data_IF_049986911761
#
_entry.id   IF_049986911761
#
_cell.length_a   1.000
_cell.length_b   1.000
_cell.length_c   1.000
_cell.angle_alpha   90.00
_cell.angle_beta   90.00
_cell.angle_gamma   90.00
#
_symmetry.space_group_name_H-M   'P 1'
#
loop_
_entity.id
_entity.type
_entity.pdbx_description
1 polymer ?
#
# COMPACT_ATOMS: atom_id res chain seq x y z
N UNK A 1 45.13 -6.67 -75.95
CA UNK A 1 45.62 -8.12 -75.97
C UNK A 1 45.99 -8.12 -74.52
N UNK A 2 46.14 -9.51 -74.10
CA UNK A 2 46.21 -9.72 -72.54
C UNK A 2 48.04 -9.56 -71.80
N UNK A 3 48.64 -9.29 -71.11
CA UNK A 3 48.27 -9.14 -69.42
C UNK A 3 48.86 -8.63 -68.68
N UNK A 4 48.66 -8.33 -67.23
CA UNK A 4 48.18 -9.94 -66.23
C UNK A 4 48.88 -9.72 -64.80
N UNK A 5 48.27 -8.63 -63.58
CA UNK A 5 47.82 -9.73 -62.43
C UNK A 5 48.94 -9.31 -61.16
N UNK A 6 48.39 -9.09 -59.95
CA UNK A 6 48.95 -9.52 -58.71
C UNK A 6 50.12 -8.30 -58.23
N UNK A 7 50.40 -8.13 -56.95
CA UNK A 7 49.66 -8.49 -55.86
C UNK A 7 49.63 -7.88 -54.42
N UNK A 8 50.18 -6.55 -53.35
CA UNK A 8 50.81 -6.36 -52.35
C UNK A 8 49.83 -6.37 -51.64
N UNK A 9 50.28 -7.15 -50.57
CA UNK A 9 50.05 -6.57 -48.94
C UNK A 9 50.62 -7.12 -47.88
N UNK A 10 51.22 -5.83 -46.78
CA UNK A 10 52.27 -6.53 -46.21
C UNK A 10 51.38 -6.90 -44.60
N UNK A 11 52.83 -7.50 -44.07
CA UNK A 11 52.90 -8.21 -42.68
C UNK A 11 53.84 -7.38 -41.76
N UNK A 12 53.22 -6.61 -40.91
CA UNK A 12 54.11 -6.26 -39.44
C UNK A 12 53.38 -6.24 -38.20
N UNK A 13 53.09 -6.80 -37.13
CA UNK A 13 53.09 -6.70 -35.71
C UNK A 13 52.15 -5.61 -35.32
N UNK A 14 51.85 -5.98 -34.49
CA UNK A 14 51.53 -4.71 -33.08
C UNK A 14 50.61 -6.02 -31.77
N UNK A 15 51.21 -6.24 -30.86
CA UNK A 15 50.63 -6.07 -29.31
C UNK A 15 49.22 -6.87 -29.16
N UNK A 16 49.17 -7.64 -28.69
CA UNK A 16 47.97 -8.57 -27.61
C UNK A 16 47.84 -6.86 -27.07
N UNK A 17 46.83 -6.33 -27.11
CA UNK A 17 46.32 -5.55 -25.13
C UNK A 17 45.10 -6.07 -24.78
N UNK A 18 45.28 -6.93 -23.95
CA UNK A 18 44.03 -7.16 -22.92
C UNK A 18 43.19 -6.21 -22.65
N UNK A 19 42.26 -5.69 -22.85
CA UNK A 19 40.94 -5.40 -22.60
C UNK A 19 40.28 -6.13 -21.67
N UNK A 20 40.70 -6.02 -20.18
CA UNK A 20 39.84 -6.07 -19.58
C UNK A 20 38.42 -5.24 -19.01
N UNK A 21 37.86 -6.18 -19.16
CA UNK A 21 36.28 -5.86 -19.31
C UNK A 21 35.84 -5.60 -18.25
N UNK A 22 36.28 -4.54 -17.37
CA UNK A 22 35.93 -4.13 -15.99
C UNK A 22 34.05 -3.84 -15.75
N UNK A 23 32.94 -5.30 -16.09
CA UNK A 23 31.69 -4.75 -15.93
C UNK A 23 31.46 -3.31 -14.99
N UNK A 24 31.13 -2.67 -15.71
CA UNK A 24 30.38 -1.26 -15.40
C UNK A 24 29.38 -1.99 -15.60
N UNK A 25 28.61 -2.52 -14.34
CA UNK A 25 27.11 -2.28 -13.82
C UNK A 25 26.88 -0.63 -13.98
N UNK A 26 25.94 -0.32 -15.23
CA UNK A 26 25.46 1.15 -14.63
C UNK A 26 24.13 0.63 -13.81
N UNK A 27 23.93 1.11 -12.82
CA UNK A 27 23.01 1.86 -11.96
C UNK A 27 22.18 2.51 -12.92
N UNK A 28 21.57 2.09 -13.65
CA UNK A 28 20.03 3.32 -13.89
C UNK A 28 19.79 3.68 -12.70
N UNK A 29 20.39 4.51 -11.99
CA UNK A 29 19.21 5.41 -11.16
C UNK A 29 17.59 6.35 -12.20
N UNK A 30 17.50 5.09 -12.24
CA UNK A 30 15.67 5.35 -12.55
C UNK A 30 15.15 6.90 -11.49
N UNK A 31 15.46 8.27 -12.29
CA UNK A 31 14.90 9.43 -11.50
C UNK A 31 13.76 9.55 -12.14
N UNK A 32 12.74 9.25 -10.99
CA UNK A 32 11.09 8.79 -11.04
C UNK A 32 10.60 10.55 -10.82
N UNK A 33 10.35 10.76 -12.40
CA UNK A 33 10.18 11.98 -12.65
C UNK A 33 8.71 12.70 -12.71
N UNK A 34 8.26 11.92 -10.96
CA UNK A 34 7.06 12.36 -10.06
C UNK A 34 6.55 12.68 -8.75
N UNK A 35 7.97 12.58 -8.45
CA UNK A 35 8.24 12.98 -6.90
C UNK A 35 7.96 14.95 -7.11
N UNK A 36 7.53 15.14 -7.33
CA UNK A 36 6.72 16.48 -6.36
C UNK A 36 6.73 15.91 -5.29
N UNK A 37 6.71 16.87 -4.45
CA UNK A 37 7.33 16.85 -2.99
C UNK A 37 5.54 16.64 -2.72
N UNK A 38 5.47 15.12 -2.17
CA UNK A 38 4.77 15.06 -0.91
C UNK A 38 4.85 15.51 0.34
N UNK A 39 4.00 16.60 1.16
CA UNK A 39 4.46 16.65 2.36
C UNK A 39 4.97 15.79 3.59
N UNK A 40 6.13 15.20 3.23
CA UNK A 40 6.89 14.57 3.82
C UNK A 40 7.59 14.58 5.46
N UNK A 41 7.00 16.19 5.69
CA UNK A 41 6.29 16.41 7.54
C UNK A 41 4.51 17.26 7.18
N UNK A 42 3.82 16.03 7.01
CA UNK A 42 2.24 16.69 7.36
C UNK A 42 2.57 16.26 8.72
N UNK A 43 2.96 17.72 9.67
CA UNK A 43 2.31 18.01 10.95
C UNK A 43 0.61 17.07 11.15
N UNK A 44 0.60 16.63 11.92
CA UNK A 44 -0.86 16.14 12.62
C UNK A 44 -1.71 16.73 12.14
N UNK A 45 -2.66 16.92 11.02
CA UNK A 45 -3.77 17.37 10.75
C UNK A 45 -4.87 16.36 10.97
N UNK A 46 -5.99 17.32 11.43
CA UNK A 46 -7.38 16.92 11.31
C UNK A 46 -8.21 17.84 10.95
N UNK A 47 -9.32 17.30 10.28
CA UNK A 47 -10.21 18.53 9.99
C UNK A 47 -12.02 17.53 9.60
N UNK A 48 -12.82 18.64 10.71
CA UNK A 48 -14.51 18.02 10.37
C UNK A 48 -14.93 19.12 9.25
N UNK A 49 -15.48 18.85 8.41
CA UNK A 49 -15.87 19.65 6.98
C UNK A 49 -17.14 19.71 6.93
N UNK A 50 -17.74 20.60 7.67
CA UNK A 50 -19.89 20.35 7.37
C UNK A 50 -20.15 20.84 6.43
N UNK A 51 -20.42 19.70 5.47
CA UNK A 51 -21.63 19.85 4.22
C UNK A 51 -23.08 20.05 3.85
N UNK A 52 -23.43 21.14 3.49
CA UNK A 52 -24.68 21.14 3.23
C UNK A 52 -25.30 20.17 2.05
N UNK A 53 -26.71 19.18 2.28
CA UNK A 53 -27.19 17.96 1.34
C UNK A 53 -26.24 16.89 1.43
N UNK A 54 -25.85 16.22 2.63
CA UNK A 54 -25.34 14.86 2.72
C UNK A 54 -26.29 14.59 4.21
N UNK A 55 -26.65 13.60 4.13
CA UNK A 55 -27.08 12.81 5.56
C UNK A 55 -26.39 12.33 6.19
N UNK A 56 -25.13 11.57 5.76
CA UNK A 56 -24.65 10.70 6.17
C UNK A 56 -22.75 11.35 6.03
N UNK A 57 -21.78 10.90 7.22
CA UNK A 57 -20.68 10.94 7.25
C UNK A 57 -19.84 10.50 6.05
N UNK A 58 -18.48 10.53 5.80
CA UNK A 58 -17.27 10.03 5.05
C UNK A 58 -15.90 10.63 5.89
N UNK A 59 -15.14 9.67 5.97
CA UNK A 59 -13.86 9.65 6.91
C UNK A 59 -12.90 9.01 6.31
N UNK A 60 -11.86 10.00 5.72
CA UNK A 60 -10.18 9.97 5.19
C UNK A 60 -9.10 9.86 6.17
N UNK A 61 -8.65 8.50 6.24
CA UNK A 61 -7.42 8.86 7.03
C UNK A 61 -5.85 8.25 6.54
N UNK A 62 -4.91 9.35 5.94
CA UNK A 62 -3.99 9.22 4.82
C UNK A 62 -3.04 9.63 5.31
N UNK A 63 -2.01 8.48 5.15
CA UNK A 63 -0.72 9.00 5.82
C UNK A 63 0.47 8.90 4.48
N UNK A 64 1.02 8.86 4.25
CA UNK A 64 2.03 9.14 3.44
C UNK A 64 3.19 7.48 3.09
N UNK A 65 2.62 6.76 1.94
CA UNK A 65 3.56 6.08 1.88
C UNK A 65 4.28 5.89 0.69
N UNK A 66 5.31 6.11 0.82
CA UNK A 66 6.36 6.30 -0.87
C UNK A 66 6.43 5.07 -1.16
N UNK A 67 5.81 4.19 -2.47
CA UNK A 67 6.01 2.78 -2.81
C UNK A 67 6.48 3.36 -3.97
N UNK A 68 6.84 2.40 -4.89
CA UNK A 68 7.02 2.00 -6.03
C UNK A 68 6.76 1.39 -6.44
N UNK A 69 6.72 0.84 -8.28
CA UNK A 69 6.02 -0.53 -8.54
C UNK A 69 7.13 -1.80 -8.42
N UNK A 70 8.23 -1.21 -8.84
CA UNK A 70 9.93 -1.84 -8.35
C UNK A 70 9.72 -2.50 -7.18
N UNK A 71 9.38 -2.03 -6.06
CA UNK A 71 9.93 -1.84 -4.40
C UNK A 71 9.17 -3.22 -3.91
N UNK A 72 10.42 -4.39 -3.59
CA UNK A 72 9.95 -5.10 -3.00
C UNK A 72 8.40 -4.93 -1.31
N UNK A 73 8.88 -3.97 -1.00
CA UNK A 73 7.71 -3.72 -0.46
C UNK A 73 5.96 -3.07 -1.00
N UNK A 74 5.96 -3.29 -2.11
CA UNK A 74 4.87 -2.70 -2.68
C UNK A 74 3.86 -4.04 -2.37
N UNK A 75 3.70 -5.37 -2.95
CA UNK A 75 2.90 -6.47 -2.49
C UNK A 75 2.52 -6.77 -1.37
N UNK A 76 3.68 -6.98 -0.41
CA UNK A 76 3.35 -7.21 0.82
C UNK A 76 2.50 -5.92 1.85
N UNK A 77 2.44 -4.82 1.26
CA UNK A 77 2.09 -3.20 1.88
C UNK A 77 0.46 -3.94 1.21
N UNK A 78 0.54 -4.21 -0.14
CA UNK A 78 -1.32 -4.64 -0.72
C UNK A 78 -1.70 -5.56 -0.01
N UNK A 79 -0.29 -6.57 0.16
CA UNK A 79 -1.43 -7.94 0.88
C UNK A 79 -2.13 -7.18 2.30
N UNK A 80 -1.37 -6.92 2.87
CA UNK A 80 -1.71 -6.30 4.22
C UNK A 80 -2.54 -5.64 4.43
N UNK A 81 -2.82 -5.06 3.46
CA UNK A 81 -4.59 -4.02 3.40
C UNK A 81 -5.36 -4.32 2.69
N UNK A 82 -5.38 -5.85 1.71
CA UNK A 82 -6.14 -6.48 0.85
C UNK A 82 -6.82 -7.81 2.35
N UNK A 83 -6.03 -7.75 3.07
CA UNK A 83 -5.83 -8.86 4.48
C UNK A 83 -7.13 -8.27 5.17
N UNK A 84 -6.91 -7.03 5.23
CA UNK A 84 -7.91 -5.97 6.56
C UNK A 84 -9.41 -5.93 5.97
N UNK A 85 -9.17 -5.85 4.74
CA UNK A 85 -10.46 -5.11 3.76
C UNK A 85 -11.34 -6.09 2.92
N UNK A 86 -10.73 -7.05 2.52
CA UNK A 86 -11.50 -8.07 2.25
C UNK A 86 -13.17 -8.95 2.67
N UNK A 87 -13.59 -9.20 1.75
CA UNK A 87 -14.79 -9.43 2.12
C UNK A 87 -14.82 -10.78 3.60
N UNK A 88 -15.46 -10.55 4.25
CA UNK A 88 -15.06 -11.23 5.37
C UNK A 88 -13.62 -11.33 6.11
N UNK A 89 -13.17 -9.92 6.13
CA UNK A 89 -11.71 -9.35 6.15
C UNK A 89 -12.65 -8.73 8.30
N UNK A 90 -11.13 -8.22 8.73
CA UNK A 90 -11.38 -7.29 10.11
C UNK A 90 -12.30 -6.56 9.98
N UNK A 91 -12.49 -5.66 8.59
CA UNK A 91 -12.96 -3.87 8.59
C UNK A 91 -14.23 -4.59 8.47
N UNK A 92 -14.85 -5.32 7.68
CA UNK A 92 -16.16 -5.96 7.10
C UNK A 92 -16.56 -6.67 8.88
N UNK A 93 -16.02 -7.54 9.91
CA UNK A 93 -17.08 -7.84 10.58
C UNK A 93 -16.89 -7.19 11.54
N UNK A 94 -16.49 -6.28 12.11
CA UNK A 94 -16.05 -5.34 13.07
C UNK A 94 -16.72 -3.78 12.76
N UNK A 95 -16.39 -3.02 11.56
CA UNK A 95 -16.83 -1.91 11.27
C UNK A 95 -18.53 -1.90 10.76
N UNK A 96 -18.60 -2.79 9.23
CA UNK A 96 -20.10 -2.51 8.88
C UNK A 96 -21.00 -3.73 9.43
N UNK A 97 -19.81 -4.79 10.25
CA UNK A 97 -21.16 -5.68 10.83
C UNK A 97 -21.33 -5.40 11.73
N UNK A 98 -20.95 -4.08 12.94
CA UNK A 98 -21.53 -3.50 13.81
C UNK A 98 -22.55 -2.15 13.73
N UNK A 99 -22.75 -2.26 12.32
CA UNK A 99 -23.07 -1.29 11.80
C UNK A 99 -22.81 0.41 11.99
N UNK A 100 -21.48 0.58 12.11
CA UNK A 100 -20.99 1.51 12.26
C UNK A 100 -20.75 2.50 11.27
N UNK A 101 -20.30 1.62 9.87
CA UNK A 101 -20.14 2.47 9.04
C UNK A 101 -20.36 1.54 7.08
N UNK A 102 -21.23 1.87 6.26
CA UNK A 102 -21.49 1.14 4.88
C UNK A 102 -19.82 0.27 4.25
N UNK A 103 -19.57 1.22 4.59
CA UNK A 103 -18.17 1.02 3.49
C UNK A 103 -16.63 1.63 4.37
N UNK A 104 -15.75 0.18 4.62
CA UNK A 104 -14.69 0.84 5.47
C UNK A 104 -13.52 0.00 4.32
N UNK A 105 -12.54 0.67 3.83
CA UNK A 105 -11.77 -0.09 2.89
C UNK A 105 -10.44 0.84 3.57
N UNK A 106 -9.32 -0.09 3.40
CA UNK A 106 -7.74 0.47 3.39
C UNK A 106 -7.05 0.11 2.25
N UNK A 107 -6.36 1.40 1.64
CA UNK A 107 -6.21 0.53 0.59
C UNK A 107 -4.82 1.52 0.10
N UNK A 108 -3.95 1.01 -0.74
CA UNK A 108 -2.19 1.73 -1.21
C UNK A 108 -2.64 2.36 -2.50
N UNK A 109 -2.20 4.10 -2.70
CA UNK A 109 -1.93 4.29 -3.75
C UNK A 109 -0.78 5.03 -4.18
N UNK A 110 -0.08 4.01 -4.76
CA UNK A 110 1.37 4.20 -5.06
C UNK A 110 1.50 5.28 -6.21
N UNK A 111 1.14 5.55 -6.72
CA UNK A 111 0.61 6.72 -7.92
C UNK A 111 0.61 8.07 -6.79
N UNK A 112 -0.03 8.27 -5.72
CA UNK A 112 -0.20 9.38 -5.02
C UNK A 112 0.51 9.28 -3.50
N UNK A 113 1.51 8.81 -3.61
CA UNK A 113 2.40 7.79 -2.19
C UNK A 113 1.75 8.10 -1.22
N UNK A 114 0.62 6.99 -1.42
CA UNK A 114 -0.12 7.18 0.08
C UNK A 114 -0.83 6.24 0.55
N UNK A 115 -1.18 5.63 1.95
CA UNK A 115 -1.84 4.66 1.92
C UNK A 115 -3.21 5.31 2.95
N UNK A 116 -4.49 4.88 2.52
CA UNK A 116 -5.65 5.57 3.26
C UNK A 116 -6.70 4.57 4.01
N UNK A 117 -6.88 4.85 4.19
CA UNK A 117 -8.25 4.29 5.02
C UNK A 117 -9.59 4.89 5.25
N UNK A 118 -10.41 4.69 4.48
CA UNK A 118 -11.20 5.32 3.64
C UNK A 118 -12.51 4.56 4.78
N UNK A 119 -13.88 5.59 5.17
CA UNK A 119 -15.14 4.77 5.88
C UNK A 119 -16.33 5.89 4.93
N UNK A 120 -17.32 5.05 4.30
CA UNK A 120 -18.26 5.84 3.74
C UNK A 120 -19.35 5.41 4.62
N UNK A 121 -20.44 6.56 4.12
CA UNK A 121 -22.09 6.20 5.03
C UNK A 121 -21.51 5.78 6.42
N UNK A 122 -20.97 6.48 7.15
CA UNK A 122 -20.63 6.06 8.98
C UNK A 122 -21.62 7.29 9.26
N UNK A 123 -21.88 6.42 10.65
CA UNK A 123 -22.92 7.10 11.54
C UNK A 123 -22.15 7.92 12.52
N UNK A 124 -21.05 6.67 13.20
CA UNK A 124 -20.17 7.25 13.89
C UNK A 124 -18.99 7.24 13.75
N UNK A 125 -18.51 8.21 13.38
CA UNK A 125 -17.26 7.97 12.58
C UNK A 125 -15.86 8.11 13.64
N UNK A 126 -15.69 8.79 14.87
CA UNK A 126 -14.71 8.54 16.05
C UNK A 126 -14.98 6.61 16.65
N UNK A 127 -15.64 6.16 16.69
CA UNK A 127 -15.73 4.82 17.14
C UNK A 127 -15.20 4.01 16.11
N UNK A 128 -16.13 4.18 14.79
CA UNK A 128 -15.29 3.38 13.46
C UNK A 128 -13.54 3.63 13.44
N UNK A 129 -13.05 4.58 13.87
CA UNK A 129 -12.05 4.86 13.64
C UNK A 129 -10.59 4.59 15.04
N UNK A 130 -11.60 4.09 16.13
CA UNK A 130 -11.35 3.67 17.37
C UNK A 130 -11.34 1.79 17.05
N UNK A 131 -12.42 1.25 15.97
CA UNK A 131 -12.14 0.34 16.08
C UNK A 131 -11.06 -0.56 14.84
N UNK A 132 -10.88 0.59 14.19
CA UNK A 132 -10.22 0.52 13.11
C UNK A 132 -8.31 0.65 13.99
N UNK A 133 -8.35 1.18 14.64
CA UNK A 133 -7.21 0.99 15.48
C UNK A 133 -6.63 0.01 16.14
N UNK A 134 -7.97 -0.25 16.78
CA UNK A 134 -7.79 -1.70 17.78
C UNK A 134 -7.55 -3.05 16.80
N UNK A 135 -8.33 -2.80 15.55
CA UNK A 135 -8.06 -3.90 14.74
C UNK A 135 -6.59 -3.97 13.79
N UNK A 136 -5.89 -3.12 13.69
CA UNK A 136 -4.38 -2.86 13.68
C UNK A 136 -3.50 -3.62 14.74
N UNK A 137 -3.43 -3.07 15.87
CA UNK A 137 -3.49 -3.70 17.04
C UNK A 137 -3.43 -5.02 17.28
N UNK A 138 -4.61 -5.82 17.02
CA UNK A 138 -4.76 -7.05 17.43
C UNK A 138 -4.38 -8.09 15.94
N UNK A 139 -4.34 -7.65 15.10
CA UNK A 139 -3.96 -8.01 13.54
C UNK A 139 -2.59 -7.89 13.60
N UNK A 140 -1.43 -6.84 14.29
CA UNK A 140 -0.03 -6.89 14.55
C UNK A 140 0.41 -8.33 15.23
N UNK A 141 0.00 -8.07 16.65
CA UNK A 141 -0.22 -8.89 17.29
C UNK A 141 -0.37 -10.77 17.28
N UNK A 142 -1.58 -11.31 16.54
CA UNK A 142 -1.47 -12.19 15.48
C UNK A 142 -0.83 -12.41 14.84
N UNK A 143 -0.04 -11.79 13.39
CA UNK A 143 0.91 -12.00 12.81
C UNK A 143 1.92 -11.69 13.22
N UNK A 144 2.55 -11.28 14.54
CA UNK A 144 3.69 -11.58 15.37
C UNK A 144 3.53 -12.64 16.19
N UNK A 145 2.89 -13.27 16.82
CA UNK A 145 2.60 -14.28 17.03
C UNK A 145 3.34 -15.97 16.31
N UNK A 146 2.29 -15.60 14.94
CA UNK A 146 2.34 -16.50 14.04
C UNK A 146 3.42 -16.66 13.27
N UNK A 147 4.31 -15.70 13.29
CA UNK A 147 5.98 -15.48 12.43
C UNK A 147 6.90 -15.97 13.71
N UNK A 148 6.92 -15.99 14.67
CA UNK A 148 7.46 -16.23 15.51
C UNK A 148 7.49 -17.96 15.85
N UNK A 149 5.94 -18.33 15.73
CA UNK A 149 5.77 -19.75 15.45
C UNK A 149 6.45 -20.80 14.20
N UNK A 150 6.44 -19.83 13.42
CA UNK A 150 7.24 -20.81 11.76
C UNK A 150 8.53 -20.94 12.27
N UNK A 151 9.51 -19.54 12.85
CA UNK A 151 11.00 -19.59 13.22
C UNK A 151 11.13 -20.94 14.19
N UNK A 152 10.40 -21.03 15.47
CA UNK A 152 10.23 -21.72 16.27
C UNK A 152 9.68 -23.50 15.83
N UNK A 153 8.99 -23.44 15.05
CA UNK A 153 8.13 -24.78 13.97
C UNK A 153 9.14 -25.81 12.69
N UNK A 154 10.29 -25.33 12.72
CA UNK A 154 10.78 -26.85 12.37
C UNK A 154 10.77 -28.37 12.67
N UNK A 155 9.75 -28.15 13.48
CA UNK A 155 9.56 -29.48 14.37
C UNK A 155 8.27 -29.92 14.74
N UNK A 156 8.45 -31.07 14.75
CA UNK A 156 6.53 -31.76 14.73
C UNK A 156 5.55 -31.73 16.27
N UNK A 157 4.84 -31.11 15.64
CA UNK A 157 3.53 -31.78 16.93
C UNK A 157 3.17 -31.52 18.24
N UNK A 158 1.96 -30.92 18.39
CA UNK A 158 1.51 -30.37 20.13
C UNK A 158 0.41 -29.54 19.63
N UNK A 159 -0.59 -29.96 19.44
CA UNK A 159 -2.02 -29.40 19.05
C UNK A 159 -2.49 -28.51 20.33
N UNK A 160 -2.44 -26.99 20.29
CA UNK A 160 -2.55 -26.30 21.87
C UNK A 160 -3.19 -24.78 20.88
N UNK A 161 -3.91 -24.37 21.75
CA UNK A 161 -4.71 -22.79 21.14
C UNK A 161 -3.60 -21.90 20.40
N UNK A 162 -2.26 -21.89 20.69
CA UNK A 162 -1.34 -21.11 20.20
C UNK A 162 -1.21 -21.72 18.48
N UNK A 163 -0.87 -22.80 18.53
CA UNK A 163 -0.59 -23.66 17.21
C UNK A 163 -1.98 -23.44 16.24
N UNK A 164 -2.79 -23.27 16.52
CA UNK A 164 -4.45 -22.96 16.05
C UNK A 164 -4.50 -21.40 15.60
N UNK A 165 -3.86 -20.70 16.94
CA UNK A 165 -3.89 -19.10 16.52
C UNK A 165 -3.03 -18.77 14.83
N UNK A 166 -1.65 -19.21 14.81
CA UNK A 166 -0.54 -19.42 13.85
C UNK A 166 -1.27 -20.06 12.67
N UNK A 167 -1.97 -21.11 12.93
CA UNK A 167 -2.27 -21.44 11.70
C UNK A 167 -3.52 -20.66 11.15
N UNK A 168 -4.33 -19.78 11.56
CA UNK A 168 -5.67 -19.31 11.30
C UNK A 168 -4.86 -18.10 10.77
N UNK A 169 -3.56 -17.42 10.92
CA UNK A 169 -2.87 -16.18 10.65
C UNK A 169 -2.49 -16.89 8.75
N UNK A 170 -1.77 -17.97 8.89
CA UNK A 170 -1.56 -18.63 7.45
C UNK A 170 -2.83 -18.73 6.49
N UNK A 171 -3.72 -19.35 7.22
CA UNK A 171 -4.85 -19.49 6.47
C UNK A 171 -5.26 -18.01 5.91
N UNK A 172 -5.33 -16.89 6.52
CA UNK A 172 -6.19 -15.87 6.12
C UNK A 172 -5.05 -15.24 4.90
N UNK A 173 -3.89 -15.29 5.56
CA UNK A 173 -2.89 -15.17 4.58
C UNK A 173 -3.11 -15.40 3.08
N UNK A 174 -3.23 -16.88 2.54
CA UNK A 174 -3.63 -17.25 1.62
C UNK A 174 -4.81 -16.91 1.11
N UNK A 175 -5.68 -17.02 1.60
CA UNK A 175 -6.88 -16.24 1.55
C UNK A 175 -7.25 -14.55 0.86
N UNK A 176 -5.90 -13.82 1.80
CA UNK A 176 -5.60 -12.55 0.88
C UNK A 176 -4.79 -12.94 -0.21
N UNK A 177 -4.12 -13.70 -0.34
CA UNK A 177 -2.89 -13.69 -1.74
C UNK A 177 -4.24 -13.78 -3.20
N UNK A 178 -4.87 -14.93 -2.63
CA UNK A 178 -6.30 -15.24 -3.71
C UNK A 178 -7.12 -14.00 -4.02
N UNK A 179 -7.52 -13.48 -2.80
CA UNK A 179 -8.26 -11.81 -2.76
C UNK A 179 -7.39 -10.99 -3.79
N UNK A 180 -6.20 -10.76 -3.49
CA UNK A 180 -5.17 -9.62 -4.07
C UNK A 180 -4.89 -10.26 -5.68
N UNK A 181 -4.60 -11.19 -5.50
CA UNK A 181 -4.49 -11.75 -7.29
C UNK A 181 -5.80 -11.38 -8.43
N UNK A 182 -7.53 -11.63 -7.60
CA UNK A 182 -8.22 -11.20 -8.44
C UNK A 182 -8.18 -10.04 -8.69
N UNK A 183 -8.09 -9.18 -7.42
CA UNK A 183 -7.61 -7.69 -7.27
C UNK A 183 -7.13 -7.53 -8.53
N UNK A 184 -5.74 -7.70 -8.49
CA UNK A 184 -4.89 -7.23 -9.32
C UNK A 184 -5.29 -7.66 -10.76
N UNK A 185 -5.85 -8.92 -11.16
CA UNK A 185 -6.15 -9.68 -12.42
C UNK A 185 -7.26 -8.55 -13.23
N UNK A 186 -8.41 -8.33 -11.91
CA UNK A 186 -9.98 -7.73 -12.48
C UNK A 186 -9.70 -6.52 -12.88
N UNK A 187 -8.71 -5.94 -12.40
CA UNK A 187 -8.05 -4.10 -12.45
C UNK A 187 -7.65 -4.64 -14.27
N UNK A 188 -7.28 -5.60 -14.73
CA UNK A 188 -7.32 -5.84 -16.68
C UNK A 188 -8.37 -6.02 -17.04
N UNK A 189 -9.55 -6.16 -16.80
CA UNK A 189 -10.45 -7.27 -17.35
C UNK A 189 -11.62 -6.27 -18.30
N UNK A 190 -11.22 -4.68 -18.47
CA UNK A 190 -11.85 -4.22 -19.32
C UNK A 190 -10.64 -3.18 -20.61
N UNK A 191 -11.05 -2.66 -21.50
CA UNK A 191 -10.03 -1.80 -22.55
C UNK A 191 -9.65 -0.63 -21.78
N UNK A 192 -10.63 -0.28 -20.94
CA UNK A 192 -10.57 1.43 -20.08
C UNK A 192 -9.50 1.36 -18.70
N UNK A 193 -9.66 -0.24 -18.19
CA UNK A 193 -8.80 -0.27 -17.25
C UNK A 193 -7.35 -0.74 -17.52
N UNK A 194 -7.28 -1.82 -19.13
CA UNK A 194 -6.14 -1.86 -19.57
C UNK A 194 -5.27 -0.65 -20.11
N UNK A 195 -6.17 0.46 -21.00
CA UNK A 195 -5.25 1.29 -21.18
C UNK A 195 -4.77 2.14 -20.17
N UNK A 196 -5.59 2.65 -18.87
CA UNK A 196 -4.88 3.55 -17.84
C UNK A 196 -3.93 2.64 -16.93
N UNK A 197 -4.26 1.42 -16.80
CA UNK A 197 -2.53 0.46 -16.61
C UNK A 197 -1.61 0.96 -17.40
N UNK A 198 -2.05 0.99 -18.40
CA UNK A 198 -0.41 1.06 -19.95
C UNK A 198 0.13 2.48 -19.65
N UNK A 199 -1.00 3.84 -19.50
CA UNK A 199 -0.23 4.47 -18.61
C UNK A 199 0.07 4.56 -17.68
N UNK A 200 -0.26 4.42 -16.60
CA UNK A 200 0.69 4.15 -15.30
C UNK A 200 1.72 3.51 -15.61
N UNK A 201 1.81 2.60 -16.25
CA UNK A 201 3.30 1.61 -16.47
C UNK A 201 3.99 2.17 -16.83
N UNK A 202 3.95 3.34 -18.17
CA UNK A 202 4.64 3.75 -18.63
C UNK A 202 5.42 5.08 -17.98
N UNK A 203 4.59 6.00 -16.91
CA UNK A 203 5.05 6.73 -16.21
C UNK A 203 6.06 6.03 -15.17
N UNK A 204 5.80 5.01 -14.47
CA UNK A 204 7.11 4.19 -14.20
C UNK A 204 7.70 3.21 -14.48
N UNK A 205 7.82 3.77 -15.75
CA UNK A 205 9.21 3.31 -16.71
C UNK A 205 9.36 1.46 -16.68
N UNK A 206 8.37 1.29 -16.31
CA UNK A 206 8.02 -0.52 -16.98
C UNK A 206 8.36 -0.53 -18.63
N UNK A 207 9.26 -1.14 -18.70
CA UNK A 207 9.45 -1.67 -20.25
C UNK A 207 9.06 -2.93 -20.37
N UNK A 208 8.71 -3.98 -20.04
CA UNK A 208 8.86 -5.31 -20.04
C UNK A 208 7.06 -5.39 -19.99
N UNK A 209 5.83 -5.59 -20.51
CA UNK A 209 4.68 -5.62 -20.09
C UNK A 209 4.48 -7.50 -20.24
N UNK A 210 4.61 -7.86 -20.90
CA UNK A 210 4.70 -9.32 -21.00
C UNK A 210 4.97 -9.97 -19.52
N UNK A 211 5.59 -10.04 -19.05
CA UNK A 211 6.22 -10.41 -17.73
C UNK A 211 5.98 -9.96 -16.52
N UNK A 212 4.93 -8.61 -16.97
CA UNK A 212 4.85 -7.93 -16.02
C UNK A 212 3.52 -8.83 -14.82
N UNK A 213 2.59 -9.45 -14.96
CA UNK A 213 1.39 -10.07 -14.81
C UNK A 213 2.14 -11.44 -13.89
N UNK A 214 3.00 -11.97 -14.55
CA UNK A 214 3.91 -13.61 -13.76
C UNK A 214 4.41 -12.55 -12.53
N UNK A 215 5.13 -12.10 -12.75
CA UNK A 215 5.69 -11.03 -11.58
C UNK A 215 5.10 -10.56 -10.85
N UNK A 216 3.81 -10.11 -10.70
CA UNK A 216 3.14 -9.62 -10.16
C UNK A 216 2.65 -11.08 -9.03
N UNK A 217 2.06 -11.93 -9.92
CA UNK A 217 1.76 -13.69 -9.13
C UNK A 217 2.53 -13.79 -8.30
N UNK A 218 4.28 -13.71 -8.88
CA UNK A 218 5.34 -14.49 -8.13
C UNK A 218 5.76 -13.41 -7.00
N UNK A 219 5.39 -12.58 -6.86
CA UNK A 219 5.67 -11.75 -5.92
C UNK A 219 4.77 -11.79 -4.73
N UNK A 220 3.50 -11.76 -5.02
CA UNK A 220 2.64 -11.96 -4.13
C UNK A 220 2.09 -13.72 -3.72
N UNK A 221 2.31 -14.28 -3.90
CA UNK A 221 2.52 -15.62 -3.88
C UNK A 221 3.80 -15.62 -2.67
N UNK A 222 4.91 -14.87 -3.33
CA UNK A 222 6.17 -15.15 -1.96
C UNK A 222 6.40 -14.41 -0.71
N UNK A 223 5.21 -13.63 -0.54
CA UNK A 223 4.67 -12.66 0.51
C UNK A 223 4.74 -14.13 1.77
N UNK A 224 5.87 -13.60 2.94
CA UNK A 224 5.66 -14.15 4.01
C UNK A 224 5.42 -13.73 4.85
N UNK A 225 4.81 -14.29 6.36
CA UNK A 225 4.17 -13.74 8.08
C UNK A 225 5.39 -12.14 8.07
N UNK A 226 6.90 -12.91 7.82
CA UNK A 226 7.80 -11.76 8.32
C UNK A 226 7.93 -10.37 7.42
N UNK A 227 7.54 -10.72 6.32
CA UNK A 227 7.25 -9.54 5.10
C UNK A 227 6.20 -8.75 5.91
N UNK A 228 5.25 -9.04 6.54
CA UNK A 228 3.94 -8.87 6.67
C UNK A 228 4.12 -7.92 7.86
N UNK A 229 4.75 -8.90 8.96
CA UNK A 229 5.51 -7.65 10.47
C UNK A 229 5.99 -6.91 9.87
N UNK A 230 6.85 -7.02 8.53
CA UNK A 230 8.08 -5.56 8.23
C UNK A 230 7.34 -4.60 8.03
N UNK A 231 6.82 -4.78 7.07
CA UNK A 231 5.76 -3.66 6.44
C UNK A 231 4.98 -3.20 7.54
N UNK A 232 4.03 -3.82 8.28
CA UNK A 232 3.71 -3.18 9.59
C UNK A 232 3.93 -1.90 9.67
N UNK A 233 4.97 -2.63 10.51
CA UNK A 233 6.09 -2.01 11.18
C UNK A 233 6.70 -0.46 10.56
N UNK A 234 6.80 -0.71 9.25
CA UNK A 234 7.08 0.32 7.95
C UNK A 234 6.36 0.76 8.07
N UNK A 235 5.43 0.67 7.76
CA UNK A 235 4.52 1.52 6.95
C UNK A 235 2.92 1.30 7.96
N UNK A 236 2.08 0.56 8.45
CA UNK A 236 0.96 1.03 8.81
C UNK A 236 0.86 1.09 10.53
N UNK A 237 2.35 1.05 10.77
CA UNK A 237 2.48 2.07 12.08
C UNK A 237 1.98 3.11 12.52
N UNK A 238 2.10 3.91 11.88
CA UNK A 238 1.89 5.43 11.72
C UNK A 238 0.62 5.24 11.70
N UNK A 239 -0.21 4.84 11.69
CA UNK A 239 -2.12 5.25 11.98
C UNK A 239 -2.05 5.02 13.45
N UNK A 240 -1.42 4.65 14.09
CA UNK A 240 -1.25 4.02 15.83
C UNK A 240 -0.22 5.26 16.63
N UNK A 241 0.54 5.40 15.52
CA UNK A 241 1.67 6.40 16.18
C UNK A 241 0.78 7.73 16.47
N UNK A 242 1.08 9.14 16.98
CA UNK A 242 0.48 10.37 16.62
C UNK A 242 1.89 11.03 15.41
N UNK A 243 1.59 11.66 14.69
CA UNK A 243 2.26 11.89 13.68
C UNK A 243 1.82 12.44 12.77
N UNK A 244 2.89 11.96 11.44
CA UNK A 244 2.20 11.69 9.73
C UNK A 244 1.13 11.23 9.42
N UNK A 245 0.25 11.65 9.64
CA UNK A 245 -1.27 11.76 9.57
C UNK A 245 -2.12 12.68 9.46
N UNK A 246 -2.62 12.66 7.73
CA UNK A 246 -4.03 13.58 7.92
C UNK A 246 -5.61 12.87 7.86
N UNK A 247 -6.22 13.47 8.68
CA UNK A 247 -7.76 13.26 9.13
C UNK A 247 -8.70 13.91 8.47
N UNK A 248 -9.39 13.51 7.34
CA UNK A 248 -10.57 14.23 6.87
C UNK A 248 -11.94 13.76 6.88
N UNK A 249 -12.61 14.13 7.81
CA UNK A 249 -14.34 13.93 8.28
C UNK A 249 -14.89 15.00 7.40
N UNK A 250 -15.94 14.23 7.05
CA UNK A 250 -16.73 15.28 5.72
C UNK A 250 -17.97 14.53 6.60
N UNK A 251 -19.04 15.93 6.72
CA UNK A 251 -20.04 15.12 8.02
C UNK A 251 -20.88 16.27 7.38
N UNK A 252 -22.53 15.97 7.93
CA UNK A 252 -23.53 16.72 7.73
C UNK A 252 -23.82 18.13 8.56
N UNK A 253 -24.37 18.90 8.23
CA UNK A 253 -24.58 20.34 8.04
C UNK A 253 -24.71 20.15 9.83
N UNK A 254 -23.83 21.20 10.94
CA UNK A 254 -24.42 21.14 12.04
C UNK A 254 -24.55 20.16 13.33
N UNK A 255 -22.84 18.81 12.54
CA UNK A 255 -22.62 17.69 13.19
C UNK A 255 -20.92 17.99 13.40
N UNK A 256 -20.90 19.02 12.90
CA UNK A 256 -19.34 19.26 12.53
C UNK A 256 -18.46 19.53 14.60
N UNK A 257 -18.81 20.46 15.21
CA UNK A 257 -18.26 20.74 16.13
C UNK A 257 -18.20 19.51 17.30
N UNK A 258 -19.44 18.25 16.92
CA UNK A 258 -19.58 17.46 18.25
C UNK A 258 -18.41 16.28 17.26
N UNK A 259 -18.41 15.46 16.15
CA UNK A 259 -17.94 14.84 15.54
C UNK A 259 -16.14 15.42 16.02
N UNK A 260 -16.08 16.56 15.71
CA UNK A 260 -14.76 17.26 16.21
C UNK A 260 -14.11 17.06 17.57
N UNK A 261 -15.01 16.95 18.22
CA UNK A 261 -14.71 16.65 19.71
C UNK A 261 -14.46 15.75 19.88
N UNK A 262 -15.36 14.46 19.62
CA UNK A 262 -15.22 13.15 19.55
C UNK A 262 -13.71 12.74 18.57
N UNK A 263 -13.29 12.91 17.60
CA UNK A 263 -12.20 12.99 16.78
C UNK A 263 -10.92 13.46 17.91
N UNK A 264 -11.07 14.40 18.54
CA UNK A 264 -10.12 15.53 19.53
C UNK A 264 -10.07 14.15 20.78
N UNK A 265 -10.87 13.36 21.10
CA UNK A 265 -10.42 13.02 22.36
C UNK A 265 -9.44 11.27 21.99
N UNK A 266 -10.24 11.00 20.87
CA UNK A 266 -9.04 9.88 20.14
C UNK A 266 -7.77 9.86 19.63
N UNK A 267 -7.76 11.06 19.13
CA UNK A 267 -6.96 11.39 17.97
C UNK A 267 -5.25 12.20 19.23
N UNK A 268 -6.17 12.89 20.34
CA UNK A 268 -5.04 13.35 20.96
C UNK A 268 -4.81 14.76 21.07
N UNK A 269 -5.03 15.03 19.31
CA UNK A 269 -4.80 16.28 18.92
C UNK A 269 -5.93 17.32 18.51
N UNK A 270 -5.69 18.52 18.60
CA UNK A 270 -6.87 18.98 18.28
C UNK A 270 -7.22 18.85 16.44
N UNK A 271 -8.61 19.25 16.58
CA UNK A 271 -9.25 18.62 15.17
C UNK A 271 -10.51 19.92 14.90
N UNK A 272 -10.03 20.65 13.83
CA UNK A 272 -10.36 21.70 12.94
C UNK A 272 -11.99 21.63 12.56
N UNK A 273 -13.10 22.42 13.31
CA UNK A 273 -14.67 22.22 12.70
C UNK A 273 -14.27 23.76 11.86
N UNK A 274 -15.04 23.39 9.97
CA UNK A 274 -15.39 24.31 9.07
C UNK A 274 -15.99 23.85 8.04
N UNK A 275 -16.41 24.92 7.39
CA UNK A 275 -17.37 24.72 6.15
C UNK A 275 -16.34 24.40 5.00
N UNK A 276 -17.19 23.63 4.22
CA UNK A 276 -16.29 23.30 2.28
C UNK A 276 -15.92 24.45 1.86
N UNK A 277 -16.57 25.93 2.08
CA UNK A 277 -16.61 27.27 1.35
C UNK A 277 -14.71 27.44 2.01
N UNK A 278 -14.52 27.05 3.19
CA UNK A 278 -13.68 27.70 4.28
C UNK A 278 -12.24 26.65 3.96
N UNK A 279 -12.31 25.64 4.08
CA UNK A 279 -11.59 24.02 3.94
C UNK A 279 -10.48 24.74 3.05
N UNK A 280 -11.07 24.68 1.59
CA UNK A 280 -10.06 25.04 0.36
C UNK A 280 -8.93 26.54 -0.07
N UNK A 281 -9.90 27.00 1.61
CA UNK A 281 -8.65 28.23 1.87
C UNK A 281 -7.48 28.10 2.80
N UNK A 282 -7.10 27.54 3.65
CA UNK A 282 -7.15 27.14 4.67
C UNK A 282 -5.65 25.60 4.87
N UNK A 283 -5.47 25.42 3.01
CA UNK A 283 -4.76 23.87 3.21
C UNK A 283 -3.50 24.40 2.21
#
# INVERSE_FOLDING_TARGET
MRTGTRGGRASRLRGRQRLVNKGRRRRRESVCLTRGPLRNNVVEHAVAVSLKGIDSSYLELVIPCSLHKLDDDLFPVMLFAELLSRSEGPLWNRIRGKGLAYHSLLEVLPWAGQLCFSLGECTAPAQALEEFLTILKEVEEEVEEAERQEEAGGGSAGEGAGEAAGKHMRKVLEESKASLLFSVHSRRSTPSSCASQAAKAYFWGVTEPMDEMERETQAIESVSLADLRRVFNRYFKSFLEPGNRCTVLVCPAGKGEGYATELEGLLGHPVKSCKVADFFAEV
#
